data_IF_810904252434
#
_entry.id   IF_810904252434
#
_cell.length_a   1.000
_cell.length_b   1.000
_cell.length_c   1.000
_cell.angle_alpha   90.00
_cell.angle_beta   90.00
_cell.angle_gamma   90.00
#
_symmetry.space_group_name_H-M   'P 1'
#
loop_
_entity.id
_entity.type
_entity.pdbx_description
1 polymer ?
#
# COMPACT_ATOMS: atom_id res chain seq x y z
N UNK A 1 -27.24 38.02 -38.76
CA UNK A 1 -28.03 37.84 -37.77
C UNK A 1 -28.52 37.00 -37.36
N UNK A 2 -27.60 35.18 -37.81
CA UNK A 2 -28.15 34.39 -36.93
C UNK A 2 -27.35 33.23 -36.72
N UNK A 3 -26.12 33.27 -36.29
CA UNK A 3 -24.87 32.60 -35.94
C UNK A 3 -24.43 32.62 -34.43
N UNK A 4 -25.33 33.43 -33.76
CA UNK A 4 -24.66 33.13 -32.16
C UNK A 4 -25.62 32.62 -31.52
N UNK A 5 -27.60 32.65 -32.12
CA UNK A 5 -28.06 32.07 -31.18
C UNK A 5 -27.93 29.84 -31.45
N UNK A 6 -27.41 29.58 -32.74
CA UNK A 6 -26.95 28.35 -32.79
C UNK A 6 -25.73 28.24 -32.07
N UNK A 7 -24.61 28.76 -31.92
CA UNK A 7 -23.52 29.07 -31.01
C UNK A 7 -23.83 28.54 -29.64
N UNK A 8 -24.76 29.32 -29.18
CA UNK A 8 -25.22 29.51 -27.77
C UNK A 8 -26.43 28.06 -27.77
N UNK A 9 -26.88 27.84 -28.22
CA UNK A 9 -27.79 26.59 -28.14
C UNK A 9 -26.60 25.11 -27.97
N UNK A 10 -25.85 24.94 -29.41
CA UNK A 10 -24.85 23.99 -29.25
C UNK A 10 -23.84 24.14 -28.08
N UNK A 11 -23.41 25.39 -27.31
CA UNK A 11 -22.76 25.22 -26.48
C UNK A 11 -23.73 24.69 -24.82
N UNK A 12 -25.13 25.06 -24.95
CA UNK A 12 -25.84 25.07 -23.62
C UNK A 12 -26.09 23.20 -23.93
N UNK A 13 -26.35 22.91 -24.74
CA UNK A 13 -26.62 21.13 -25.23
C UNK A 13 -25.18 20.62 -24.96
N UNK A 14 -23.96 21.32 -24.76
CA UNK A 14 -22.87 20.78 -25.00
C UNK A 14 -22.60 20.79 -22.87
N UNK A 15 -22.84 21.33 -22.16
CA UNK A 15 -22.97 21.81 -20.90
C UNK A 15 -23.66 21.06 -20.66
N UNK A 16 -25.09 20.53 -20.92
CA UNK A 16 -25.86 19.86 -20.11
C UNK A 16 -24.92 18.33 -20.26
N UNK A 17 -24.98 17.63 -21.14
CA UNK A 17 -23.90 16.42 -21.61
C UNK A 17 -22.84 16.12 -20.56
N UNK A 18 -22.35 17.55 -20.75
CA UNK A 18 -21.29 17.05 -19.41
C UNK A 18 -21.81 17.22 -18.24
N UNK A 19 -22.86 17.90 -17.85
CA UNK A 19 -23.30 17.72 -16.30
C UNK A 19 -24.02 16.20 -16.05
N UNK A 20 -24.71 15.81 -17.34
CA UNK A 20 -25.42 14.46 -17.54
C UNK A 20 -24.25 13.51 -17.37
N UNK A 21 -23.22 13.31 -17.83
CA UNK A 21 -22.18 12.28 -17.50
C UNK A 21 -21.01 13.01 -16.01
N UNK A 22 -20.89 13.46 -16.24
CA UNK A 22 -20.97 14.40 -14.53
C UNK A 22 -21.27 13.66 -13.61
N UNK A 23 -22.86 13.67 -13.21
CA UNK A 23 -23.45 13.39 -12.23
C UNK A 23 -23.92 11.46 -12.78
N UNK A 24 -24.20 10.98 -13.68
CA UNK A 24 -23.95 9.37 -13.84
C UNK A 24 -22.78 9.12 -13.56
N UNK A 25 -21.78 9.76 -13.63
CA UNK A 25 -20.63 8.81 -12.55
C UNK A 25 -20.56 9.52 -11.12
N UNK A 26 -21.34 10.37 -10.65
CA UNK A 26 -21.46 10.21 -9.40
C UNK A 26 -22.55 9.24 -8.49
N UNK A 27 -23.47 8.81 -9.12
CA UNK A 27 -24.11 7.62 -8.45
C UNK A 27 -23.43 6.30 -9.21
N UNK A 28 -22.42 5.95 -9.85
CA UNK A 28 -20.97 5.34 -9.55
C UNK A 28 -20.36 5.28 -8.87
N UNK A 29 -20.68 5.86 -7.72
CA UNK A 29 -19.97 5.64 -6.05
C UNK A 29 -20.35 4.29 -6.21
N UNK A 30 -19.01 2.95 -6.64
CA UNK A 30 -18.88 1.97 -6.48
C UNK A 30 -18.61 2.05 -4.87
N UNK A 31 -19.42 1.38 -4.25
CA UNK A 31 -19.02 1.69 -2.41
C UNK A 31 -18.10 0.86 -2.24
N UNK A 32 -16.76 1.28 -2.58
CA UNK A 32 -15.67 0.84 -2.63
C UNK A 32 -15.66 0.64 -0.84
N UNK A 33 -15.27 -0.48 -0.28
CA UNK A 33 -15.06 -0.43 1.18
C UNK A 33 -14.26 0.69 1.51
N UNK A 34 -14.22 1.66 2.05
CA UNK A 34 -12.98 2.44 3.18
C UNK A 34 -11.97 1.42 3.89
N UNK A 35 -10.95 1.62 3.11
CA UNK A 35 -9.64 0.65 3.63
C UNK A 35 -9.24 1.66 4.72
N UNK A 36 -9.28 0.39 6.01
CA UNK A 36 -9.42 0.59 7.32
C UNK A 36 -7.51 1.10 7.71
N UNK A 37 -7.46 2.18 8.12
CA UNK A 37 -6.03 2.34 8.69
C UNK A 37 -5.62 1.59 9.73
N UNK A 38 -4.44 0.72 9.43
CA UNK A 38 -4.13 -0.76 10.52
C UNK A 38 -3.23 -0.50 11.26
N UNK A 39 -2.19 0.37 10.94
CA UNK A 39 -0.85 0.90 11.69
C UNK A 39 -0.36 2.44 10.87
N UNK A 40 -1.00 3.34 12.29
CA UNK A 40 -0.60 4.73 12.46
C UNK A 40 1.14 4.96 12.07
N UNK A 41 1.47 4.22 12.67
CA UNK A 41 2.82 3.78 12.50
C UNK A 41 3.47 3.94 13.96
N UNK A 42 5.12 3.29 13.08
CA UNK A 42 6.26 2.86 14.91
C UNK A 42 6.79 2.11 13.85
N UNK A 43 7.32 1.46 15.21
CA UNK A 43 8.65 0.82 15.38
C UNK A 43 8.10 -0.99 14.68
N UNK A 44 8.72 -1.21 13.70
CA UNK A 44 8.64 -2.51 13.06
C UNK A 44 10.10 -3.69 13.35
N UNK A 45 10.00 -4.84 13.40
CA UNK A 45 11.09 -6.14 13.23
C UNK A 45 10.67 -6.60 11.67
N UNK A 46 11.77 -6.47 10.91
CA UNK A 46 11.63 -6.81 9.53
C UNK A 46 12.71 -7.94 9.43
N UNK A 47 12.21 -8.97 8.70
CA UNK A 47 13.35 -10.31 8.04
C UNK A 47 12.91 -10.59 6.92
N UNK A 48 14.30 -10.28 6.06
CA UNK A 48 14.14 -11.24 4.67
C UNK A 48 14.93 -12.44 4.61
N UNK A 49 14.74 -13.34 4.44
CA UNK A 49 15.21 -14.38 3.73
C UNK A 49 16.20 -14.61 2.18
N UNK A 50 17.12 -15.23 2.71
CA UNK A 50 18.12 -15.55 1.11
C UNK A 50 18.76 -16.73 1.24
N UNK A 51 18.48 -18.27 0.77
CA UNK A 51 18.70 -19.68 0.98
C UNK A 51 19.05 -19.84 2.22
N UNK A 52 17.98 -19.37 2.73
CA UNK A 52 17.45 -20.00 4.14
C UNK A 52 17.97 -19.20 5.25
N UNK A 53 19.05 -18.45 4.99
CA UNK A 53 19.68 -17.43 5.95
C UNK A 53 18.69 -16.11 5.73
N UNK A 54 18.79 -15.45 7.30
CA UNK A 54 17.80 -14.51 7.54
C UNK A 54 18.68 -13.14 7.50
N UNK A 55 18.26 -12.48 6.79
CA UNK A 55 18.71 -10.72 7.07
C UNK A 55 17.31 -9.62 8.07
N UNK A 56 18.38 -8.85 8.59
CA UNK A 56 17.46 -8.10 9.51
C UNK A 56 17.03 -6.89 8.71
N UNK A 57 16.25 -6.17 8.68
CA UNK A 57 15.58 -4.67 8.04
C UNK A 57 15.30 -4.21 9.09
N UNK A 58 16.00 -2.65 9.39
CA UNK A 58 15.55 -1.75 10.57
C UNK A 58 15.19 -0.89 9.94
N UNK A 59 14.09 -0.40 10.63
CA UNK A 59 12.81 0.31 9.83
C UNK A 59 12.65 1.94 10.69
N UNK A 60 13.05 2.74 10.24
CA UNK A 60 13.26 4.24 10.64
C UNK A 60 11.68 4.90 10.53
N UNK A 61 10.74 4.00 9.47
CA UNK A 61 9.15 4.51 10.01
C UNK A 61 8.55 3.37 9.22
N UNK A 62 7.33 3.00 9.39
CA UNK A 62 6.44 2.10 8.50
C UNK A 62 5.13 2.27 8.96
N UNK A 63 4.49 2.20 8.20
CA UNK A 63 2.98 2.30 8.22
C UNK A 63 1.93 1.70 7.42
N UNK A 64 0.84 1.43 7.83
CA UNK A 64 -0.65 0.78 6.95
C UNK A 64 -1.89 1.84 7.26
N UNK A 65 -1.69 2.61 6.26
CA UNK A 65 -2.77 3.76 6.88
C UNK A 65 -3.73 3.62 5.32
N UNK A 66 -5.28 3.65 5.23
CA UNK A 66 -5.95 4.28 4.16
C UNK A 66 -5.68 3.08 3.12
N UNK A 67 -5.08 1.78 3.64
CA UNK A 67 -4.56 0.82 1.83
C UNK A 67 -3.29 1.19 1.48
N UNK A 68 -2.50 2.00 1.98
CA UNK A 68 -1.42 2.28 1.64
C UNK A 68 -0.16 1.66 2.42
N UNK A 69 0.50 0.90 2.02
CA UNK A 69 1.83 0.45 2.39
C UNK A 69 2.88 1.95 2.24
N UNK A 70 3.70 2.75 3.24
CA UNK A 70 4.50 3.35 3.23
C UNK A 70 5.77 2.88 4.34
N UNK A 71 6.93 3.09 4.06
CA UNK A 71 8.01 3.08 4.76
C UNK A 71 9.97 3.43 4.79
N UNK A 72 10.57 3.08 5.16
CA UNK A 72 12.12 3.29 4.84
C UNK A 72 12.97 3.00 6.15
N UNK A 73 14.18 2.39 5.36
CA UNK A 73 14.88 1.92 6.67
C UNK A 73 16.23 1.77 5.79
N UNK A 74 17.11 0.78 6.60
CA UNK A 74 18.39 0.11 6.11
C UNK A 74 18.47 -0.97 6.40
N UNK A 75 19.21 -2.04 5.90
CA UNK A 75 19.42 -3.44 6.18
C UNK A 75 21.43 -3.39 5.66
N UNK A 76 21.32 -4.71 5.23
CA UNK A 76 22.77 -5.02 4.90
C UNK A 76 23.36 -4.50 3.27
N UNK A 77 22.85 -4.42 2.44
CA UNK A 77 22.78 -4.09 0.87
C UNK A 77 22.37 -2.50 1.18
N UNK A 78 21.70 -1.62 1.98
CA UNK A 78 21.84 -0.18 2.26
C UNK A 78 20.67 0.35 2.48
N UNK A 79 20.30 1.87 2.30
CA UNK A 79 19.19 2.86 2.66
C UNK A 79 18.14 2.48 1.44
N UNK A 80 16.77 2.50 1.81
CA UNK A 80 15.66 1.90 1.44
C UNK A 80 14.18 2.82 1.57
N UNK A 81 13.70 2.98 0.46
CA UNK A 81 12.14 3.34 0.93
C UNK A 81 10.80 2.16 0.31
N UNK A 82 10.19 1.92 1.02
CA UNK A 82 8.71 1.34 0.52
C UNK A 82 7.73 2.10 0.03
N UNK A 83 7.11 1.25 -0.53
CA UNK A 83 5.85 2.00 -1.08
C UNK A 83 4.64 0.88 -1.38
N UNK A 84 3.29 0.68 -1.37
CA UNK A 84 2.67 -0.17 -1.81
C UNK A 84 0.75 -0.16 -1.04
N UNK A 85 0.31 -0.55 -1.37
CA UNK A 85 -0.78 -1.09 -0.84
C UNK A 85 -1.22 -2.46 -0.15
N UNK A 86 -2.47 -2.16 0.95
CA UNK A 86 -2.93 -3.29 1.30
C UNK A 86 -4.53 -3.15 0.95
N UNK A 87 -5.82 -4.68 1.16
CA UNK A 87 -6.97 -4.32 1.46
C UNK A 87 -6.94 -4.79 2.67
N UNK A 88 -8.49 -5.25 2.89
CA UNK A 88 -9.09 -4.93 4.05
C UNK A 88 -9.07 -6.63 4.15
N UNK A 89 -9.07 -7.53 3.44
CA UNK A 89 -9.00 -9.29 3.64
C UNK A 89 -7.45 -9.31 4.08
N UNK A 90 -7.00 -8.20 3.92
CA UNK A 90 -5.34 -8.61 5.02
C UNK A 90 -3.98 -8.79 3.30
N UNK A 91 -4.57 -8.81 1.81
CA UNK A 91 -3.58 -9.01 0.80
C UNK A 91 -2.69 -7.51 0.63
N UNK A 92 -1.20 -7.70 0.42
CA UNK A 92 -0.44 -6.41 0.50
C UNK A 92 0.18 -6.85 -0.43
N UNK A 93 1.20 -5.47 -1.03
CA UNK A 93 1.82 -5.37 -2.09
C UNK A 93 2.81 -4.13 -1.87
N UNK A 94 3.93 -4.60 -1.91
CA UNK A 94 4.61 -3.07 -1.92
C UNK A 94 6.13 -3.35 -2.93
N UNK A 95 7.06 -2.15 -2.83
CA UNK A 95 8.25 -2.10 -3.55
C UNK A 95 8.90 -1.59 -2.40
N UNK A 96 10.16 -1.88 -2.56
CA UNK A 96 11.49 -1.87 -1.49
C UNK A 96 12.00 -1.46 -2.81
N UNK A 97 12.48 0.14 -2.82
CA UNK A 97 13.32 0.77 -3.60
C UNK A 97 14.38 1.32 -3.12
N UNK A 98 16.20 0.43 -3.03
CA UNK A 98 17.22 0.96 -2.53
C UNK A 98 17.78 1.66 -3.35
N UNK A 99 18.20 2.76 -2.16
CA UNK A 99 18.70 4.47 -2.94
C UNK A 99 19.81 4.20 -3.88
N UNK A 100 19.28 4.49 -5.12
CA UNK A 100 20.27 4.59 -6.20
C UNK A 100 20.33 3.11 -6.72
N UNK A 101 19.40 2.00 -6.11
CA UNK A 101 20.43 1.05 -6.87
C UNK A 101 18.77 0.39 -7.09
N UNK A 102 18.38 -0.98 -6.83
CA UNK A 102 17.50 -1.93 -7.83
C UNK A 102 16.15 -1.60 -6.94
N UNK A 103 15.13 -1.85 -7.25
CA UNK A 103 13.42 -2.49 -6.34
C UNK A 103 13.59 -3.69 -6.48
N UNK A 104 12.65 -4.42 -5.13
CA UNK A 104 12.27 -5.52 -5.08
C UNK A 104 11.09 -5.32 -4.92
N UNK A 105 10.18 -6.06 -5.24
CA UNK A 105 8.29 -6.34 -4.55
C UNK A 105 8.32 -7.41 -3.79
N UNK A 106 7.24 -7.50 -3.35
CA UNK A 106 7.00 -7.92 -1.75
C UNK A 106 5.44 -8.00 -2.06
N UNK A 107 4.95 -9.21 -2.21
CA UNK A 107 3.95 -9.68 -1.84
C UNK A 107 3.73 -11.04 -0.57
N UNK A 108 2.19 -10.58 0.14
CA UNK A 108 1.98 -11.25 1.04
C UNK A 108 0.93 -11.34 2.03
N UNK A 109 0.29 -11.68 2.95
CA UNK A 109 -0.56 -11.30 3.65
C UNK A 109 -0.45 -10.98 5.37
N UNK A 110 -1.36 -10.13 5.77
CA UNK A 110 -1.07 -9.58 7.04
C UNK A 110 -2.03 -10.22 7.89
N UNK A 111 -1.78 -10.41 9.01
CA UNK A 111 -2.51 -11.06 10.01
C UNK A 111 -2.34 -9.56 11.61
N UNK A 112 -3.34 -9.62 11.37
CA UNK A 112 -3.44 -8.68 12.73
C UNK A 112 -4.08 -9.25 13.73
N UNK A 113 -3.80 -8.31 15.14
CA UNK A 113 -4.29 -8.94 16.26
C UNK A 113 -5.20 -8.01 16.73
N UNK A 114 -6.04 -8.18 18.29
CA UNK A 114 -6.61 -7.26 19.11
C UNK A 114 -6.59 -6.01 18.95
N UNK A 115 -5.29 -6.25 19.76
CA UNK A 115 -4.84 -4.87 20.09
C UNK A 115 -4.23 -4.13 19.04
N UNK A 116 -4.58 -4.17 17.87
CA UNK A 116 -3.28 -3.32 16.89
C UNK A 116 -2.08 -3.70 16.69
N UNK A 117 -1.56 -4.49 17.11
CA UNK A 117 -0.57 -5.29 16.21
C UNK A 117 -0.66 -6.11 14.78
N UNK A 118 0.51 -6.19 14.05
CA UNK A 118 0.02 -7.08 12.42
C UNK A 118 1.81 -7.90 12.62
N UNK A 119 1.26 -9.04 11.86
CA UNK A 119 2.38 -9.38 11.59
C UNK A 119 2.29 -9.69 9.67
N UNK A 120 3.55 -9.52 9.04
CA UNK A 120 2.67 -9.59 7.93
C UNK A 120 4.13 -11.01 6.83
N UNK A 121 3.73 -11.49 6.36
CA UNK A 121 4.06 -12.98 5.71
C UNK A 121 3.89 -12.85 4.24
N UNK A 122 5.40 -13.16 3.86
CA UNK A 122 5.09 -13.34 2.17
C UNK A 122 6.15 -13.43 1.45
N UNK A 123 6.27 -13.35 0.34
CA UNK A 123 7.85 -13.41 -0.39
C UNK A 123 8.02 -12.23 -1.42
N UNK A 124 9.31 -12.03 -1.53
CA UNK A 124 10.02 -11.00 -2.24
C UNK A 124 10.15 -11.65 -3.27
N UNK A 125 10.52 -10.36 -4.51
CA UNK A 125 10.60 -11.08 -5.84
C UNK A 125 11.53 -9.79 -6.60
N UNK A 126 12.82 -10.21 -6.99
CA UNK A 126 13.79 -9.47 -7.87
C UNK A 126 14.50 -10.56 -8.79
N UNK A 127 13.20 -9.86 -10.15
CA UNK A 127 13.83 -10.95 -11.84
C UNK A 127 13.40 -12.43 -11.29
N UNK A 128 14.63 -13.24 -11.34
CA UNK A 128 14.63 -14.67 -11.03
C UNK A 128 14.63 -15.29 -9.35
N UNK A 129 14.84 -14.20 -8.76
CA UNK A 129 15.14 -14.63 -7.32
C UNK A 129 13.96 -14.50 -6.72
N UNK A 130 13.71 -14.95 -5.16
CA UNK A 130 12.56 -15.25 -4.66
C UNK A 130 12.78 -16.24 -3.40
N UNK A 131 12.01 -15.23 -2.00
CA UNK A 131 12.66 -16.09 -0.89
C UNK A 131 11.54 -15.33 0.19
N UNK A 132 11.08 -15.84 1.35
CA UNK A 132 10.36 -15.54 2.26
C UNK A 132 10.98 -13.80 2.93
N UNK A 133 9.74 -12.95 3.39
CA UNK A 133 10.23 -12.20 5.01
C UNK A 133 9.00 -12.17 5.97
N UNK A 134 9.12 -11.40 6.40
CA UNK A 134 8.14 -11.13 7.62
C UNK A 134 9.14 -9.69 8.53
N UNK A 135 7.04 -9.18 8.71
CA UNK A 135 7.48 -7.45 9.22
C UNK A 135 6.65 -7.97 10.24
N UNK A 136 6.90 -7.39 11.53
CA UNK A 136 5.79 -7.67 13.04
C UNK A 136 5.79 -6.18 13.84
N UNK A 137 5.38 -5.58 13.78
CA UNK A 137 5.05 -4.63 14.89
C UNK A 137 5.54 -4.47 16.45
N UNK A 138 6.51 -3.66 16.73
CA UNK A 138 7.25 -4.19 18.21
C UNK A 138 6.50 -4.21 19.17
N UNK A 139 5.38 -3.06 19.04
CA UNK A 139 4.55 -3.01 20.28
C UNK A 139 3.04 -3.68 20.04
N UNK A 140 2.91 -4.63 21.47
CA UNK A 140 1.34 -5.31 20.75
C UNK A 140 0.98 -6.68 21.04
N UNK A 141 2.14 -7.53 20.41
CA UNK A 141 2.17 -9.19 21.19
C UNK A 141 3.30 -8.94 22.52
N UNK A 142 2.10 -8.97 23.06
CA UNK A 142 2.72 -9.84 24.81
C UNK A 142 2.57 -11.28 24.21
N UNK A 143 3.96 -11.70 24.30
CA UNK A 143 4.68 -13.31 24.31
C UNK A 143 3.97 -13.87 25.87
N UNK A 144 2.95 -13.99 26.13
CA UNK A 144 2.20 -15.19 27.06
C UNK A 144 3.10 -16.29 26.37
N UNK A 145 4.13 -16.31 27.05
CA UNK A 145 4.82 -17.44 27.25
C UNK A 145 4.72 -17.57 29.29
N UNK A 146 3.76 -18.87 28.82
CA UNK A 146 3.88 -19.62 30.35
C UNK A 146 4.23 -20.81 29.80
#
# INVERSE_FOLDING_TARGET
MQDESQLDSNFNILVQHINRALGENQDKDFHRPQIITRFEGGAVRGKYYQYDQAYDMAFDFFSLREGRVSGQGNDVIGPFTMAGTYDNEGKVCFVKQYVGKHAVEYEGNIDYDNLGGFKIKGQWNVSYQTDRFSLESINHFNDDTD
#
